data_IF_751257352716
#
_entry.id   IF_751257352716
#
_cell.length_a   1.000
_cell.length_b   1.000
_cell.length_c   1.000
_cell.angle_alpha   90.00
_cell.angle_beta   90.00
_cell.angle_gamma   90.00
#
_symmetry.space_group_name_H-M   'P 1'
#
loop_
_entity.id
_entity.type
_entity.pdbx_description
1 polymer ?
#
# COMPACT_ATOMS: atom_id res chain seq x y z
N UNK A 1 -0.61 -10.66 12.74
CA UNK A 1 -1.37 -10.65 11.64
C UNK A 1 -0.91 -11.41 10.41
N UNK A 2 -1.63 -12.01 9.50
CA UNK A 2 -1.56 -12.21 8.19
C UNK A 2 -1.73 -11.15 7.32
N UNK A 3 -0.57 -10.38 6.56
CA UNK A 3 -1.48 -9.40 5.49
C UNK A 3 -1.37 -10.08 4.38
N UNK A 4 -3.09 -9.57 3.65
CA UNK A 4 -3.36 -10.09 2.48
C UNK A 4 -3.83 -8.85 1.65
N UNK A 5 -3.83 -8.99 0.71
CA UNK A 5 -3.90 -7.55 -0.28
C UNK A 5 -5.61 -7.87 0.02
N UNK A 6 -6.20 -6.40 -0.59
CA UNK A 6 -7.36 -6.28 -0.78
C UNK A 6 -7.73 -7.03 -2.26
N UNK A 7 -8.92 -7.66 -2.76
CA UNK A 7 -9.09 -8.29 -3.91
C UNK A 7 -9.64 -7.16 -4.51
N UNK A 8 -9.57 -6.47 -5.78
CA UNK A 8 -10.62 -5.86 -6.51
C UNK A 8 -11.84 -6.20 -6.65
N UNK A 9 -12.72 -5.21 -6.46
CA UNK A 9 -14.03 -5.51 -6.50
C UNK A 9 -14.60 -5.86 -5.43
N UNK A 10 -14.29 -6.69 -4.39
CA UNK A 10 -14.87 -7.37 -3.40
C UNK A 10 -14.35 -6.57 -2.11
N UNK A 11 -13.65 -5.48 -2.17
CA UNK A 11 -13.62 -4.28 -1.01
C UNK A 11 -14.99 -4.00 -0.36
N UNK A 12 -15.60 -4.78 0.82
CA UNK A 12 -17.01 -4.06 1.04
C UNK A 12 -16.38 -2.74 2.13
N UNK A 13 -17.50 -1.73 2.50
CA UNK A 13 -17.77 -0.75 3.21
C UNK A 13 -18.61 -0.32 4.28
N UNK A 14 -19.24 -1.52 4.85
CA UNK A 14 -20.13 -1.78 5.76
C UNK A 14 -19.00 -2.25 7.03
N UNK A 15 -19.52 -1.64 8.11
CA UNK A 15 -18.96 -2.94 9.33
C UNK A 15 -17.29 -2.18 9.13
N UNK A 16 -16.83 -2.78 10.43
CA UNK A 16 -15.41 -2.66 10.67
C UNK A 16 -13.91 -3.23 10.09
N UNK A 17 -14.37 -4.08 9.29
CA UNK A 17 -13.51 -4.94 8.38
C UNK A 17 -13.90 -5.31 6.70
N UNK A 18 -13.22 -5.21 6.20
CA UNK A 18 -13.17 -5.51 4.40
C UNK A 18 -13.74 -7.17 4.91
N UNK A 19 -14.99 -7.93 4.11
CA UNK A 19 -14.99 -9.01 4.00
C UNK A 19 -13.90 -10.08 3.19
N UNK A 20 -13.89 -8.89 1.90
CA UNK A 20 -12.49 -9.86 1.08
C UNK A 20 -11.27 -10.43 1.57
N UNK A 21 -10.87 -9.32 2.21
CA UNK A 21 -9.02 -9.18 2.48
C UNK A 21 -9.45 -9.80 4.30
N UNK A 22 -10.31 -9.52 4.98
CA UNK A 22 -10.07 -9.43 6.79
C UNK A 22 -9.53 -8.47 7.00
N UNK A 23 -8.84 -7.06 6.81
CA UNK A 23 -8.50 -6.14 7.25
C UNK A 23 -9.35 -5.14 7.38
N UNK A 24 -9.23 -4.27 8.52
CA UNK A 24 -10.09 -3.01 8.97
C UNK A 24 -10.15 -2.58 8.04
N UNK A 25 -11.09 -1.65 7.88
CA UNK A 25 -11.16 -0.55 7.51
C UNK A 25 -10.28 0.29 7.49
N UNK A 26 -9.98 0.83 8.85
CA UNK A 26 -8.93 1.86 9.12
C UNK A 26 -7.35 1.36 8.66
N UNK A 27 -7.09 0.26 8.96
CA UNK A 27 -5.77 -0.22 8.24
C UNK A 27 -5.48 0.17 6.37
N UNK A 28 -7.24 -0.47 5.68
CA UNK A 28 -7.22 0.00 4.26
C UNK A 28 -6.97 1.28 4.37
N UNK A 29 -7.24 2.44 4.69
CA UNK A 29 -7.49 3.86 4.47
C UNK A 29 -6.26 4.39 5.09
N UNK A 30 -5.55 3.71 5.93
CA UNK A 30 -4.16 4.15 6.25
C UNK A 30 -3.07 3.53 5.25
N UNK A 31 -3.14 2.24 4.70
CA UNK A 31 -2.53 1.60 3.50
C UNK A 31 -2.83 2.50 2.49
N UNK A 32 -3.92 3.14 2.25
CA UNK A 32 -4.06 3.93 0.80
C UNK A 32 -3.22 5.05 1.05
N UNK A 33 -3.63 6.07 2.17
CA UNK A 33 -3.23 7.44 2.52
C UNK A 33 -1.35 7.20 1.82
N UNK A 34 -0.67 5.90 2.73
CA UNK A 34 0.79 5.46 2.40
C UNK A 34 1.20 5.53 0.80
N UNK A 35 0.30 5.39 0.59
CA UNK A 35 0.42 4.91 -1.42
C UNK A 35 0.35 5.86 -1.95
N UNK A 36 -0.52 6.86 -1.66
CA UNK A 36 -0.84 8.16 -2.18
C UNK A 36 -0.10 9.09 -2.09
N UNK A 37 0.61 9.04 -0.41
CA UNK A 37 2.03 10.26 -0.18
C UNK A 37 2.94 9.66 -1.54
N UNK A 38 3.07 8.48 -1.88
CA UNK A 38 4.44 7.78 -2.69
C UNK A 38 3.69 8.63 -4.05
N UNK A 39 2.67 8.27 -4.49
CA UNK A 39 2.30 9.03 -5.92
C UNK A 39 2.49 10.45 -5.73
N UNK A 40 2.03 11.25 -4.54
CA UNK A 40 2.16 12.66 -4.77
C UNK A 40 3.76 13.11 -4.88
N UNK A 41 4.52 12.29 -4.18
CA UNK A 41 5.97 12.41 -3.88
C UNK A 41 6.26 12.32 -5.43
N UNK A 42 6.40 11.08 -6.47
CA UNK A 42 6.65 10.99 -7.36
C UNK A 42 6.39 11.66 -8.52
N UNK A 43 4.93 12.54 -8.78
CA UNK A 43 4.41 13.64 -9.52
C UNK A 43 4.94 14.80 -8.85
N UNK A 44 4.92 15.12 -7.70
CA UNK A 44 5.96 16.31 -7.54
C UNK A 44 7.64 16.19 -8.15
N UNK A 45 8.16 15.11 -8.17
CA UNK A 45 9.60 15.33 -8.51
C UNK A 45 9.83 15.00 -10.15
N UNK A 46 8.45 14.73 -10.87
CA UNK A 46 8.48 14.66 -12.29
C UNK A 46 8.84 13.23 -12.94
N UNK A 47 8.92 12.65 -12.20
CA UNK A 47 9.40 11.22 -12.62
C UNK A 47 8.36 10.90 -14.07
N UNK A 48 10.09 10.60 -15.06
CA UNK A 48 9.37 10.12 -16.13
C UNK A 48 9.11 8.32 -16.60
N UNK A 49 9.85 7.77 -15.55
CA UNK A 49 10.14 6.49 -15.20
C UNK A 49 9.74 6.00 -14.14
N UNK A 50 8.47 6.06 -13.84
CA UNK A 50 7.65 6.02 -12.51
C UNK A 50 7.73 4.12 -12.32
N UNK A 51 8.13 2.95 -12.93
CA UNK A 51 7.76 2.23 -13.13
C UNK A 51 9.31 1.73 -11.90
N UNK A 52 10.27 2.07 -12.35
CA UNK A 52 11.51 2.35 -11.84
C UNK A 52 11.59 2.78 -10.47
N UNK A 53 10.69 3.58 -9.74
CA UNK A 53 10.40 3.92 -8.69
C UNK A 53 9.87 3.11 -7.69
N UNK A 54 8.36 2.66 -8.38
CA UNK A 54 7.74 1.81 -7.58
C UNK A 54 8.63 0.68 -7.08
N UNK A 55 9.51 0.03 -8.12
CA UNK A 55 9.84 -1.05 -8.02
C UNK A 55 11.27 -0.70 -6.63
N UNK A 56 11.74 -0.09 -6.93
CA UNK A 56 12.70 0.42 -5.96
C UNK A 56 12.09 0.88 -4.52
N UNK A 57 11.15 1.39 -4.33
CA UNK A 57 10.23 1.37 -3.29
C UNK A 57 10.20 -0.16 -2.70
N UNK A 58 9.60 -0.64 -3.43
CA UNK A 58 8.89 -2.33 -2.34
C UNK A 58 9.86 -2.69 -2.86
N UNK A 59 11.10 -3.07 -3.47
CA UNK A 59 12.43 -3.58 -2.89
C UNK A 59 12.96 -2.90 -1.54
N UNK A 60 13.30 -1.44 -1.67
CA UNK A 60 14.01 -0.82 -0.30
C UNK A 60 12.60 -1.20 0.58
N UNK A 61 11.54 -1.19 0.81
CA UNK A 61 10.19 -1.31 1.94
C UNK A 61 10.58 -2.93 2.30
N UNK A 62 10.92 -4.07 1.85
CA UNK A 62 11.13 -5.11 2.01
C UNK A 62 12.31 -5.45 2.76
N UNK A 63 13.62 -4.84 1.99
CA UNK A 63 14.69 -4.64 2.79
C UNK A 63 14.58 -4.17 4.00
N UNK A 64 13.98 -3.05 4.37
CA UNK A 64 14.31 -2.22 5.79
C UNK A 64 13.38 -2.85 7.01
N UNK A 65 12.45 -3.57 5.95
CA UNK A 65 11.28 -4.75 7.33
C UNK A 65 12.27 -6.05 7.53
N UNK A 66 12.98 -6.78 6.84
CA UNK A 66 14.06 -7.77 6.85
C UNK A 66 15.27 -7.21 7.92
N UNK A 67 15.71 -5.93 7.78
CA UNK A 67 16.75 -5.46 8.75
C UNK A 67 16.20 -5.61 9.82
N UNK A 68 14.92 -5.03 10.16
CA UNK A 68 14.58 -4.69 11.35
C UNK A 68 14.30 -6.02 12.04
N UNK A 69 14.24 -7.15 11.45
CA UNK A 69 13.74 -8.32 12.45
C UNK A 69 15.14 -8.90 12.82
#
# INVERSE_FOLDING_TARGET
MKFRPCIPDHCTKEGTHCQGCGRSHEEIAETKQLIMGLVGFAQRQGYDNVDEFSQFVAKSLLSKLQAAT
#
